data_IF_791326400600
#
_entry.id   IF_791326400600
#
_cell.length_a   1.000
_cell.length_b   1.000
_cell.length_c   1.000
_cell.angle_alpha   90.00
_cell.angle_beta   90.00
_cell.angle_gamma   90.00
#
_symmetry.space_group_name_H-M   'P 1'
#
loop_
_entity.id
_entity.type
_entity.pdbx_description
1 polymer ?
#
# COMPACT_ATOMS: atom_id res chain seq x y z
N UNK A 1 2.19 24.46 15.29
CA UNK A 1 2.71 23.77 14.22
C UNK A 1 2.04 23.62 13.22
N UNK A 2 2.29 23.49 11.79
CA UNK A 2 1.56 23.55 10.57
C UNK A 2 0.90 22.31 11.01
N UNK A 3 -0.91 22.61 10.28
CA UNK A 3 -1.53 20.93 10.20
C UNK A 3 -1.16 20.24 9.19
N UNK A 4 -0.60 20.27 7.94
CA UNK A 4 -0.16 19.48 7.28
C UNK A 4 1.08 18.87 7.67
N UNK A 5 2.16 19.38 8.88
CA UNK A 5 2.89 18.40 9.32
C UNK A 5 2.43 17.46 9.96
N UNK A 6 1.43 17.99 10.81
CA UNK A 6 1.23 17.03 12.09
C UNK A 6 0.25 16.20 11.41
N UNK A 7 -0.58 16.41 10.38
CA UNK A 7 -1.05 15.20 9.76
C UNK A 7 -0.14 14.20 9.30
N UNK A 8 1.05 14.41 8.58
CA UNK A 8 1.88 13.57 8.28
C UNK A 8 2.91 12.85 8.90
N UNK A 9 3.05 13.07 10.17
CA UNK A 9 3.45 12.69 11.47
C UNK A 9 2.29 11.33 11.63
N UNK A 10 1.17 11.78 11.86
CA UNK A 10 0.37 10.89 12.05
C UNK A 10 -0.62 10.16 11.05
N UNK A 11 -0.01 10.28 10.04
CA UNK A 11 -0.52 9.63 8.99
C UNK A 11 -2.43 9.85 9.23
N UNK A 12 -2.58 10.90 9.33
CA UNK A 12 -4.27 10.78 9.75
C UNK A 12 -4.70 11.50 8.11
N UNK A 13 -6.10 11.22 8.19
CA UNK A 13 -6.85 11.71 7.25
C UNK A 13 -6.78 10.58 6.10
N UNK A 14 -5.95 9.27 6.26
CA UNK A 14 -5.89 8.29 5.20
C UNK A 14 -7.44 7.71 4.89
N UNK A 15 -8.36 8.00 5.33
CA UNK A 15 -9.65 7.55 4.80
C UNK A 15 -9.76 8.10 3.85
N UNK A 16 -9.98 9.37 3.79
CA UNK A 16 -10.14 10.31 2.48
C UNK A 16 -9.12 10.13 1.45
N UNK A 17 -7.67 10.07 1.76
CA UNK A 17 -6.80 9.89 1.02
C UNK A 17 -6.96 8.59 0.11
N UNK A 18 -7.53 7.40 0.72
CA UNK A 18 -7.29 5.84 0.71
C UNK A 18 -8.35 5.95 -0.52
N UNK A 19 -9.34 6.92 -0.58
CA UNK A 19 -10.48 7.04 -1.67
C UNK A 19 -9.79 7.56 -3.23
N UNK A 20 -8.83 7.59 -2.73
CA UNK A 20 -8.37 8.42 -4.50
C UNK A 20 -7.75 7.59 -5.09
N UNK A 21 -7.21 6.30 -4.58
CA UNK A 21 -6.60 5.33 -5.18
C UNK A 21 -7.26 4.04 -5.07
N UNK A 22 -6.71 3.49 -3.94
CA UNK A 22 -7.45 2.31 -3.13
C UNK A 22 -8.70 1.94 -3.08
N UNK A 23 -9.98 2.65 -3.56
CA UNK A 23 -11.52 2.26 -3.28
C UNK A 23 -11.77 1.56 -4.37
N UNK A 24 -11.53 2.18 -5.99
CA UNK A 24 -11.52 1.10 -6.94
C UNK A 24 -10.97 0.13 -6.85
N UNK A 25 -9.85 0.11 -6.04
CA UNK A 25 -9.06 -1.20 -6.58
C UNK A 25 -9.49 -2.20 -5.64
N UNK A 26 -10.37 -2.19 -4.46
CA UNK A 26 -10.63 -3.40 -3.85
C UNK A 26 -11.62 -4.24 -4.28
N UNK A 27 -12.49 -3.70 -5.05
CA UNK A 27 -13.43 -4.78 -6.01
C UNK A 27 -12.53 -5.20 -7.14
N UNK A 28 -11.68 -4.69 -7.25
CA UNK A 28 -11.41 -5.68 -8.73
C UNK A 28 -9.88 -6.32 -8.21
N UNK A 29 -9.79 -6.31 -7.01
CA UNK A 29 -8.73 -7.03 -6.63
C UNK A 29 -9.85 -8.71 -5.89
N UNK A 30 -11.19 -8.00 -5.34
CA UNK A 30 -12.21 -8.96 -4.55
C UNK A 30 -12.86 -9.81 -6.02
N UNK A 31 -12.78 -9.23 -7.30
CA UNK A 31 -13.19 -10.31 -8.17
C UNK A 31 -11.83 -10.95 -8.82
N UNK A 32 -10.73 -10.86 -8.57
CA UNK A 32 -9.82 -12.02 -9.15
C UNK A 32 -9.57 -13.20 -8.13
N UNK A 33 -10.91 -13.26 -6.65
CA UNK A 33 -10.63 -14.38 -5.63
C UNK A 33 -11.04 -15.67 -6.16
N UNK A 34 -11.96 -15.79 -7.17
CA UNK A 34 -11.83 -16.79 -7.87
C UNK A 34 -12.72 -18.12 -7.04
N UNK A 35 -13.21 -17.34 -5.91
CA UNK A 35 -13.73 -18.34 -4.89
C UNK A 35 -14.89 -17.61 -4.17
N UNK A 36 -15.91 -18.02 -3.31
CA UNK A 36 -16.43 -17.46 -2.73
C UNK A 36 -16.34 -18.04 -1.47
N UNK A 37 -15.38 -17.15 -0.59
CA UNK A 37 -14.68 -17.71 0.82
C UNK A 37 -15.66 -17.90 1.72
N UNK A 38 -15.31 -18.64 2.55
CA UNK A 38 -16.38 -18.84 4.15
C UNK A 38 -15.62 -17.74 5.33
N UNK A 39 -14.01 -18.02 4.97
CA UNK A 39 -12.78 -17.08 5.90
C UNK A 39 -12.19 -16.27 4.87
N UNK A 40 -12.03 -15.22 5.15
CA UNK A 40 -11.01 -14.38 5.23
C UNK A 40 -9.72 -13.42 6.18
N UNK A 41 -8.79 -13.58 6.01
CA UNK A 41 -7.30 -12.73 6.59
C UNK A 41 -7.28 -11.67 5.61
N UNK A 42 -7.14 -10.45 5.89
CA UNK A 42 -6.76 -9.25 5.25
C UNK A 42 -5.38 -8.31 5.79
N UNK A 43 -4.30 -8.87 5.36
CA UNK A 43 -3.09 -8.37 5.84
C UNK A 43 -2.54 -6.71 5.44
N UNK A 44 -2.96 -6.23 6.62
CA UNK A 44 -2.34 -4.90 6.39
C UNK A 44 -3.64 -3.72 6.25
N UNK A 45 -4.84 -4.26 7.00
CA UNK A 45 -6.24 -4.03 6.92
C UNK A 45 -5.97 -2.75 6.50
N UNK A 46 -5.65 -1.68 6.88
CA UNK A 46 -5.46 -0.33 7.10
C UNK A 46 -7.32 0.23 7.80
N UNK A 47 -7.51 0.69 7.24
CA UNK A 47 -8.95 1.46 8.13
C UNK A 47 -10.44 0.07 7.48
N UNK A 48 -10.16 -0.76 7.40
CA UNK A 48 -11.07 -2.13 7.07
C UNK A 48 -11.86 -2.17 5.79
N UNK A 49 -11.61 -1.13 4.68
CA UNK A 49 -12.02 -1.33 3.25
C UNK A 49 -12.43 -2.57 2.79
N UNK A 50 -11.25 -3.31 2.63
CA UNK A 50 -11.25 -4.29 1.99
C UNK A 50 -12.30 -5.26 2.90
N UNK A 51 -11.95 -5.73 4.50
CA UNK A 51 -13.14 -6.30 4.89
C UNK A 51 -14.25 -5.95 4.42
N UNK A 52 -14.69 -4.75 4.72
CA UNK A 52 -16.04 -4.17 4.59
C UNK A 52 -16.83 -4.49 3.48
N UNK A 53 -16.06 -4.78 1.94
CA UNK A 53 -16.19 -5.00 0.26
C UNK A 53 -16.29 -6.35 0.75
N UNK A 54 -15.69 -7.15 1.04
CA UNK A 54 -15.63 -8.74 1.29
C UNK A 54 -16.91 -9.17 2.29
N UNK A 55 -17.18 -8.63 3.17
CA UNK A 55 -18.38 -9.01 3.65
C UNK A 55 -19.74 -8.80 2.87
N UNK A 56 -19.79 -7.47 2.15
CA UNK A 56 -21.08 -7.33 1.17
C UNK A 56 -20.88 -7.59 0.04
N UNK A 57 -19.84 -8.65 -0.57
CA UNK A 57 -20.07 -9.27 -1.44
C UNK A 57 -20.04 -11.15 -1.76
N UNK A 58 -19.85 -11.02 0.29
CA UNK A 58 -19.74 -12.72 0.16
C UNK A 58 -20.86 -12.78 1.46
N UNK A 59 -21.82 -12.81 1.35
CA UNK A 59 -23.01 -13.09 2.07
C UNK A 59 -22.67 -14.24 3.50
N UNK A 60 -22.06 -15.39 2.81
CA UNK A 60 -21.46 -16.70 3.67
C UNK A 60 -20.53 -16.60 4.45
N UNK A 61 -20.04 -15.10 4.31
CA UNK A 61 -18.42 -15.01 4.72
C UNK A 61 -18.75 -15.10 6.76
N UNK A 62 -18.27 -16.62 7.06
CA UNK A 62 -18.30 -16.42 8.69
C UNK A 62 -17.07 -15.75 9.23
N UNK A 63 -16.01 -16.09 9.09
CA UNK A 63 -14.54 -15.43 9.69
C UNK A 63 -14.00 -14.75 8.81
N UNK A 64 -14.04 -13.14 9.06
CA UNK A 64 -13.20 -12.15 8.99
C UNK A 64 -12.24 -11.32 9.62
N UNK A 65 -11.09 -11.69 9.63
CA UNK A 65 -9.89 -11.28 10.47
C UNK A 65 -9.13 -10.04 9.33
N UNK A 66 -8.46 -8.82 10.46
CA UNK A 66 -7.96 -8.03 9.96
C UNK A 66 -6.46 -8.06 10.39
N UNK A 67 -5.25 -7.85 10.05
CA UNK A 67 -4.40 -7.29 10.73
C UNK A 67 -3.55 -6.14 10.32
N UNK A 68 -3.38 -5.01 11.58
CA UNK A 68 -2.77 -3.87 11.46
C UNK A 68 -1.93 -3.15 11.77
N UNK A 69 -0.84 -2.70 11.39
CA UNK A 69 -0.26 -2.38 12.72
C UNK A 69 -0.40 -0.69 13.47
N UNK A 70 -0.92 0.43 12.90
CA UNK A 70 -1.25 1.29 13.23
C UNK A 70 -2.52 1.21 14.38
N UNK A 71 -2.09 1.21 15.09
CA UNK A 71 -3.92 1.48 17.09
C UNK A 71 -4.77 2.35 16.17
N UNK A 72 -4.77 3.42 15.51
CA UNK A 72 -5.11 4.72 14.84
C UNK A 72 -6.42 4.09 13.70
N UNK A 73 -5.54 3.06 12.86
CA UNK A 73 -6.31 2.37 11.80
C UNK A 73 -7.38 1.69 11.95
N UNK A 74 -6.59 1.05 13.06
CA UNK A 74 -7.39 -0.36 13.83
C UNK A 74 -8.41 0.16 14.16
N UNK A 75 -8.76 1.79 15.18
CA UNK A 75 -9.93 1.65 15.66
C UNK A 75 -10.61 2.36 14.83
N UNK A 76 -10.29 3.14 13.78
CA UNK A 76 -10.91 3.48 12.24
C UNK A 76 -11.89 2.50 12.26
N UNK A 77 -11.05 1.07 11.53
CA UNK A 77 -11.22 0.20 11.22
C UNK A 77 -12.60 -0.57 11.73
N UNK A 78 -12.65 -0.58 13.70
CA UNK A 78 -13.16 -1.08 14.11
C UNK A 78 -14.97 -0.03 13.94
N UNK A 79 -14.50 0.88 14.36
CA UNK A 79 -16.17 2.23 14.10
C UNK A 79 -16.31 1.67 12.85
N UNK A 80 -15.68 2.22 11.52
CA UNK A 80 -16.50 1.57 10.37
C UNK A 80 -16.87 0.71 10.10
N UNK A 81 -16.77 -0.80 10.51
CA UNK A 81 -17.02 -1.78 10.69
C UNK A 81 -18.34 -2.24 11.00
N UNK A 82 -18.76 -1.18 12.88
CA UNK A 82 -19.56 -1.23 13.16
C UNK A 82 -21.05 -0.83 12.86
N UNK A 83 -20.26 0.39 12.15
CA UNK A 83 -21.35 1.46 12.00
C UNK A 83 -22.33 0.60 10.18
N UNK A 84 -21.49 -0.70 9.99
CA UNK A 84 -21.96 -1.39 9.03
C UNK A 84 -22.48 -2.55 9.32
N UNK A 85 -22.72 -2.58 10.46
CA UNK A 85 -23.33 -4.12 11.16
C UNK A 85 -22.59 -5.61 10.76
N UNK A 86 -20.88 -5.40 10.44
CA UNK A 86 -19.84 -6.34 9.76
C UNK A 86 -19.05 -6.82 11.33
N UNK A 87 -19.23 -7.86 11.75
CA UNK A 87 -18.50 -8.33 12.66
C UNK A 87 -17.17 -9.08 11.91
N UNK A 88 -15.95 -8.24 12.86
CA UNK A 88 -14.21 -8.99 12.28
C UNK A 88 -13.57 -8.85 13.64
N UNK A 89 -12.71 -9.64 13.60
CA UNK A 89 -11.42 -9.57 14.22
C UNK A 89 -10.28 -9.05 13.53
N UNK A 90 -9.97 -7.93 14.52
CA UNK A 90 -9.14 -7.21 13.56
C UNK A 90 -7.77 -7.38 15.37
N UNK A 91 -6.67 -7.46 14.88
CA UNK A 91 -5.92 -7.79 15.33
C UNK A 91 -4.24 -6.33 15.51
N UNK A 92 -3.68 -6.40 16.23
CA UNK A 92 -2.56 -5.02 15.70
C UNK A 92 -1.67 -6.16 15.67
N UNK A 93 -0.28 -5.86 15.13
CA UNK A 93 0.53 -6.79 14.63
C UNK A 93 1.62 -6.51 13.60
N UNK A 94 2.92 -6.11 13.99
CA UNK A 94 3.90 -6.05 12.64
C UNK A 94 3.71 -7.70 11.68
N UNK A 95 3.55 -6.99 10.59
CA UNK A 95 3.44 -8.48 9.59
C UNK A 95 4.54 -8.99 9.05
N UNK A 96 5.94 -8.09 9.54
CA UNK A 96 7.11 -9.05 9.61
C UNK A 96 7.49 -9.65 11.02
N UNK A 97 6.49 -9.74 11.85
CA UNK A 97 6.88 -10.32 13.12
C UNK A 97 5.88 -10.72 13.45
N UNK A 98 4.93 -11.95 12.84
CA UNK A 98 3.67 -11.86 13.41
C UNK A 98 3.59 -13.61 13.78
N UNK A 99 3.43 -14.07 15.47
CA UNK A 99 3.25 -15.12 15.47
C UNK A 99 2.01 -16.37 14.69
N UNK A 100 2.62 -17.50 14.68
CA UNK A 100 1.79 -18.35 14.26
C UNK A 100 0.04 -18.08 15.04
N UNK A 101 -1.11 -17.88 13.90
CA UNK A 101 -2.29 -18.57 14.34
C UNK A 101 -2.63 -20.13 14.36
N UNK A 102 -3.76 -20.39 15.19
CA UNK A 102 -4.71 -21.25 15.38
C UNK A 102 -5.22 -21.42 13.51
N UNK A 103 -5.58 -20.52 13.45
CA UNK A 103 -6.98 -20.65 11.93
C UNK A 103 -5.59 -20.74 11.12
N UNK A 104 -6.67 -21.04 9.89
CA UNK A 104 -5.96 -21.04 8.02
C UNK A 104 -7.59 -20.21 7.55
N UNK A 105 -6.72 -19.75 6.70
CA UNK A 105 -8.60 -18.82 5.87
C UNK A 105 -8.86 -19.91 4.13
N UNK A 106 -9.48 -19.55 3.91
CA UNK A 106 -10.04 -19.87 2.39
C UNK A 106 -9.57 -18.68 1.56
N UNK A 107 -9.46 -16.94 2.03
CA UNK A 107 -8.47 -16.20 1.35
C UNK A 107 -8.22 -15.63 2.30
N UNK A 108 -6.45 -15.36 2.20
CA UNK A 108 -5.67 -14.47 2.58
C UNK A 108 -5.46 -13.12 1.80
N UNK A 109 -5.48 -11.66 1.93
CA UNK A 109 -5.55 -10.82 1.13
C UNK A 109 -4.20 -9.87 1.22
N UNK A 110 -3.58 -8.88 0.73
CA UNK A 110 -2.80 -8.11 1.16
C UNK A 110 -2.55 -6.99 -0.04
N UNK A 111 -3.12 -5.64 0.51
CA UNK A 111 -3.05 -4.64 -0.49
C UNK A 111 -2.68 -3.64 -0.43
N UNK A 112 -1.75 -2.79 -0.88
CA UNK A 112 -0.88 -1.52 -0.91
C UNK A 112 0.20 -2.05 0.21
N UNK A 113 1.01 -2.75 0.52
CA UNK A 113 1.35 -3.33 1.37
C UNK A 113 2.59 -3.83 0.80
N UNK A 114 2.93 -4.44 0.20
CA UNK A 114 4.30 -5.15 -0.39
C UNK A 114 5.22 -4.29 0.14
N UNK A 115 5.51 -2.71 -0.48
CA UNK A 115 6.44 -2.03 -0.40
C UNK A 115 6.64 -1.55 1.14
N UNK A 116 6.10 -1.76 1.67
CA UNK A 116 6.50 -1.46 3.10
C UNK A 116 7.27 -2.68 4.10
N UNK A 117 7.37 -4.16 3.11
CA UNK A 117 8.02 -5.12 3.77
C UNK A 117 8.78 -5.38 3.29
N UNK A 118 9.50 -4.63 1.98
CA UNK A 118 10.73 -4.75 1.48
C UNK A 118 11.81 -4.29 2.32
N UNK A 119 13.05 -5.32 2.19
CA UNK A 119 13.36 -6.59 1.17
C UNK A 119 13.19 -7.72 1.78
N UNK A 120 11.84 -8.02 3.17
CA UNK A 120 12.21 -8.80 3.71
C UNK A 120 10.54 -9.43 4.29
N UNK A 121 9.98 -9.12 2.62
CA UNK A 121 8.57 -9.72 2.19
C UNK A 121 8.56 -10.89 1.94
N UNK A 122 9.41 -12.16 1.80
CA UNK A 122 9.65 -13.90 1.78
C UNK A 122 8.96 -13.75 3.22
N UNK A 123 9.65 -13.00 4.68
CA UNK A 123 8.81 -13.87 5.98
C UNK A 123 8.02 -13.95 5.83
N UNK A 124 6.78 -12.43 5.10
CA UNK A 124 5.47 -12.74 4.92
C UNK A 124 4.68 -13.79 4.07
N UNK A 125 5.30 -13.92 2.82
CA UNK A 125 4.79 -15.11 2.19
C UNK A 125 5.30 -16.50 3.26
N UNK A 126 6.26 -16.52 3.45
CA UNK A 126 6.46 -18.20 4.39
C UNK A 126 4.88 -17.89 5.34
N UNK A 127 5.02 -17.68 6.09
CA UNK A 127 3.89 -16.58 6.97
C UNK A 127 2.20 -17.34 6.74
N UNK A 128 1.89 -16.64 5.99
CA UNK A 128 0.87 -16.61 5.08
C UNK A 128 0.53 -18.02 4.75
N UNK A 129 1.18 -18.78 3.51
CA UNK A 129 1.69 -19.66 3.08
C UNK A 129 1.18 -21.01 3.86
N UNK A 130 1.56 -21.34 5.38
CA UNK A 130 0.82 -21.77 6.55
C UNK A 130 -0.44 -21.37 6.63
N UNK A 131 -0.58 -20.30 6.96
CA UNK A 131 -1.92 -19.62 7.34
C UNK A 131 -2.98 -20.16 6.28
N UNK A 132 -2.78 -20.11 5.21
CA UNK A 132 -3.55 -20.52 4.27
C UNK A 132 -4.33 -22.06 3.96
N UNK A 133 -5.71 -22.37 3.65
CA UNK A 133 -5.99 -23.78 3.31
C UNK A 133 -5.74 -23.90 2.41
N UNK A 134 -5.46 -25.59 2.44
CA UNK A 134 -4.92 -26.51 0.80
C UNK A 134 -5.61 -26.02 -0.55
N UNK A 135 -7.22 -25.69 -0.52
CA UNK A 135 -7.90 -24.88 -1.46
C UNK A 135 -7.82 -23.72 -1.19
N UNK A 136 -6.95 -22.89 -0.76
CA UNK A 136 -6.95 -21.46 -0.18
C UNK A 136 -6.08 -20.28 -1.26
N UNK A 137 -6.88 -19.43 -1.60
CA UNK A 137 -6.49 -18.60 -2.41
C UNK A 137 -5.40 -17.36 -1.43
N UNK A 138 -4.44 -17.12 -2.14
CA UNK A 138 -3.53 -15.53 -1.38
C UNK A 138 -3.71 -14.84 -2.58
N UNK A 139 -4.34 -13.46 -2.30
CA UNK A 139 -4.60 -12.16 -3.28
C UNK A 139 -3.31 -11.42 -2.61
N UNK A 140 -2.72 -10.68 -3.54
CA UNK A 140 -1.91 -9.02 -3.33
C UNK A 140 -1.74 -8.31 -4.20
N UNK A 141 -1.69 -7.03 -3.81
CA UNK A 141 -0.88 -6.01 -4.82
C UNK A 141 -0.08 -6.02 -4.67
N UNK A 142 0.74 -5.43 -6.17
CA UNK A 142 2.19 -5.28 -6.03
C UNK A 142 2.36 -3.77 -7.46
N UNK A 143 3.48 -3.17 -7.13
CA UNK A 143 3.82 -2.22 -7.91
C UNK A 143 4.98 -2.45 -8.33
N UNK A 144 5.65 -2.06 -9.69
CA UNK A 144 6.92 -2.45 -9.94
C UNK A 144 6.97 -1.08 -10.41
N UNK A 145 8.50 -1.21 -10.02
CA UNK A 145 9.35 0.26 -11.02
C UNK A 145 9.41 0.55 -12.49
N UNK A 146 8.97 1.62 -13.24
CA UNK A 146 9.21 1.26 -14.39
C UNK A 146 10.03 1.72 -15.38
N UNK A 147 11.53 1.84 -14.13
CA UNK A 147 12.69 1.32 -14.76
C UNK A 147 13.53 0.86 -13.91
N UNK A 148 14.80 0.58 -13.67
CA UNK A 148 15.49 -0.17 -12.89
C UNK A 148 16.51 1.18 -11.96
N UNK A 149 16.45 2.48 -12.82
CA UNK A 149 17.38 3.12 -12.00
C UNK A 149 17.09 4.84 -12.08
N UNK A 150 15.12 4.54 -12.10
CA UNK A 150 14.41 5.79 -11.51
C UNK A 150 14.49 5.79 -10.36
N UNK A 151 14.10 7.36 -9.75
CA UNK A 151 13.31 7.34 -8.70
C UNK A 151 11.61 6.59 -8.53
N UNK A 152 11.07 6.95 -9.66
CA UNK A 152 9.67 6.69 -9.61
C UNK A 152 8.79 7.30 -9.08
N UNK A 153 7.19 6.98 -9.45
CA UNK A 153 6.23 7.52 -8.94
C UNK A 153 6.62 8.76 -8.02
N UNK A 154 5.71 8.67 -6.80
CA UNK A 154 5.72 9.89 -5.59
C UNK A 154 7.32 10.13 -5.72
N UNK A 155 8.54 9.81 -5.34
CA UNK A 155 9.45 10.26 -5.32
C UNK A 155 9.87 10.86 -6.08
N UNK A 156 9.65 11.23 -7.96
CA UNK A 156 10.02 12.11 -9.09
C UNK A 156 9.61 13.38 -8.37
N UNK A 157 8.34 13.46 -8.12
CA UNK A 157 7.89 14.75 -7.13
C UNK A 157 8.34 15.29 -6.36
N UNK A 158 9.05 14.09 -5.38
CA UNK A 158 9.76 14.91 -4.20
C UNK A 158 11.11 15.32 -4.83
N UNK A 159 11.80 14.83 -5.67
CA UNK A 159 13.00 15.04 -6.32
C UNK A 159 12.81 16.44 -7.13
N UNK A 160 11.55 16.81 -7.81
CA UNK A 160 11.24 18.04 -9.02
C UNK A 160 11.29 19.21 -7.45
N UNK A 161 10.63 18.60 -6.27
CA UNK A 161 10.49 20.22 -4.81
C UNK A 161 11.98 20.47 -4.36
N UNK A 162 12.27 19.32 -4.35
CA UNK A 162 14.11 19.54 -3.66
C UNK A 162 14.98 20.66 -4.63
N UNK A 163 14.73 20.25 -5.89
CA UNK A 163 15.47 20.68 -6.98
C UNK A 163 14.79 22.39 -6.99
N UNK A 164 13.51 22.32 -7.23
CA UNK A 164 12.87 23.70 -7.03
C UNK A 164 12.84 24.61 -5.77
N UNK A 165 13.14 24.43 -4.89
CA UNK A 165 14.04 24.52 -4.03
C UNK A 165 15.06 25.02 -3.64
N UNK A 166 15.99 24.91 -4.50
CA UNK A 166 17.33 24.64 -4.43
C UNK A 166 18.01 23.62 -3.39
N UNK A 167 17.55 22.94 -3.16
CA UNK A 167 17.74 22.13 -2.19
C UNK A 167 18.74 21.10 -2.77
N UNK A 168 18.47 20.78 -3.93
CA UNK A 168 19.19 19.44 -4.95
C UNK A 168 19.88 20.48 -6.29
N UNK A 169 20.88 19.81 -7.07
CA UNK A 169 21.14 19.53 -8.03
C UNK A 169 20.22 18.39 -8.73
N UNK A 170 19.28 18.63 -9.98
CA UNK A 170 18.49 17.52 -10.27
C UNK A 170 19.57 15.74 -10.43
N UNK A 171 20.79 16.15 -10.88
CA UNK A 171 21.57 14.88 -10.84
C UNK A 171 22.14 14.49 -9.50
N UNK A 172 22.17 15.32 -8.45
CA UNK A 172 22.37 14.93 -6.58
C UNK A 172 21.21 14.16 -6.14
N UNK A 173 20.23 14.01 -6.46
CA UNK A 173 18.86 13.90 -6.08
C UNK A 173 18.85 12.21 -5.67
N UNK A 174 18.99 11.76 -6.23
CA UNK A 174 19.31 9.64 -6.06
C UNK A 174 20.71 9.85 -4.80
N UNK A 175 21.68 10.59 -5.07
CA UNK A 175 22.62 10.62 -3.93
C UNK A 175 22.37 11.34 -2.52
N UNK A 176 21.55 11.95 -2.88
CA UNK A 176 20.60 12.33 -1.48
C UNK A 176 20.47 11.51 -0.41
N UNK A 177 19.14 10.81 -1.38
CA UNK A 177 18.61 9.69 -0.64
C UNK A 177 19.70 8.42 -0.62
N UNK A 178 20.29 8.15 -0.80
CA UNK A 178 21.57 7.29 -0.75
C UNK A 178 22.41 7.79 0.97
N UNK A 179 22.85 9.27 0.53
CA UNK A 179 23.70 9.89 1.76
C UNK A 179 22.25 9.72 3.07
N UNK A 180 21.17 9.79 3.14
CA UNK A 180 20.22 10.09 4.15
C UNK A 180 19.89 8.59 4.45
N UNK A 181 20.33 7.26 3.91
CA UNK A 181 20.06 6.66 4.24
C UNK A 181 18.20 5.97 3.78
N UNK A 182 18.38 6.34 2.91
CA UNK A 182 16.69 6.58 2.42
C UNK A 182 16.32 5.78 1.45
N UNK A 183 15.29 4.64 1.75
CA UNK A 183 15.13 4.04 0.32
C UNK A 183 14.02 4.83 -0.53
N UNK A 184 14.07 5.75 -1.82
CA UNK A 184 13.30 5.75 -2.50
C UNK A 184 11.74 5.00 -2.50
N UNK A 185 10.55 5.37 -2.63
CA UNK A 185 9.15 4.61 -2.45
C UNK A 185 9.20 3.86 -4.17
N UNK A 186 9.47 4.36 -4.97
CA UNK A 186 9.46 3.78 -6.31
C UNK A 186 10.73 2.35 -6.19
N UNK A 187 11.86 2.35 -5.23
CA UNK A 187 12.96 1.52 -5.24
C UNK A 187 12.56 0.37 -3.88
N UNK A 188 11.46 0.64 -3.27
CA UNK A 188 10.93 -0.52 -2.16
C UNK A 188 9.92 -1.56 -2.34
N UNK A 189 10.46 -1.85 -4.11
CA UNK A 189 9.90 -3.32 -5.11
C UNK A 189 10.44 -3.70 -5.79
N UNK A 190 10.15 -4.90 -6.14
CA UNK A 190 10.86 -5.79 -7.09
C UNK A 190 10.80 -5.57 -8.14
N UNK A 191 11.22 -6.19 -9.28
CA UNK A 191 11.03 -6.14 -10.50
C UNK A 191 10.08 -7.57 -10.57
N UNK A 192 9.14 -7.75 -11.63
CA UNK A 192 7.95 -8.54 -11.54
C UNK A 192 8.53 -10.14 -11.35
N UNK A 193 9.42 -10.56 -11.94
CA UNK A 193 10.23 -11.77 -12.12
C UNK A 193 10.93 -12.05 -10.85
N UNK A 194 11.78 -11.43 -10.29
CA UNK A 194 12.07 -11.34 -9.42
C UNK A 194 11.31 -11.64 -7.80
N UNK A 195 10.39 -10.99 -8.12
CA UNK A 195 8.99 -10.89 -6.95
C UNK A 195 8.24 -12.50 -7.38
N UNK A 196 7.86 -12.89 -8.64
CA UNK A 196 7.41 -14.17 -8.91
C UNK A 196 8.27 -15.28 -8.54
N UNK A 197 10.02 -14.86 -8.66
CA UNK A 197 10.55 -16.23 -8.24
C UNK A 197 10.97 -16.46 -6.09
N UNK A 198 10.06 -15.26 -5.88
CA UNK A 198 10.03 -15.65 -4.35
C UNK A 198 8.94 -15.89 -3.98
N UNK A 199 7.58 -15.53 -4.63
CA UNK A 199 6.05 -16.08 -4.49
C UNK A 199 6.47 -17.62 -4.59
N UNK A 200 7.16 -18.00 -5.93
CA UNK A 200 6.70 -19.29 -6.17
C UNK A 200 7.84 -20.23 -5.14
N UNK A 201 8.19 -19.75 -4.60
CA UNK A 201 9.18 -20.74 -3.13
C UNK A 201 7.72 -21.21 -1.97
N UNK A 202 6.77 -20.14 -2.20
CA UNK A 202 6.27 -20.82 -0.89
C UNK A 202 4.41 -20.53 -1.80
N UNK A 203 4.41 -20.26 -2.92
CA UNK A 203 2.74 -20.75 -3.65
C UNK A 203 3.41 -21.00 -5.19
N UNK A 204 1.90 -21.69 -5.76
CA UNK A 204 1.72 -21.70 -6.71
C UNK A 204 1.22 -20.02 -7.56
N UNK A 205 1.77 -19.64 -8.70
CA UNK A 205 0.90 -18.48 -9.22
C UNK A 205 -0.16 -18.87 -10.01
N UNK A 206 -1.38 -18.65 -9.91
CA UNK A 206 -2.50 -19.21 -11.19
C UNK A 206 -2.54 -17.72 -12.07
N UNK A 207 -2.14 -16.56 -11.30
CA UNK A 207 -2.72 -15.39 -12.53
C UNK A 207 -2.21 -14.45 -11.70
N UNK A 208 -1.34 -13.45 -12.70
CA UNK A 208 -1.06 -12.50 -12.71
C UNK A 208 -1.66 -11.28 -13.50
N UNK A 209 -2.97 -10.14 -13.23
CA UNK A 209 -3.30 -9.43 -13.65
C UNK A 209 -3.12 -7.72 -12.80
N UNK A 210 -2.20 -7.05 -14.74
CA UNK A 210 -2.24 -5.42 -14.19
C UNK A 210 -3.07 -4.49 -14.65
N UNK A 211 -2.90 -3.31 -14.56
CA UNK A 211 -3.75 -2.39 -14.71
C UNK A 211 -3.23 -0.52 -14.85
N UNK A 212 -3.07 0.16 -15.32
CA UNK A 212 -2.48 1.80 -14.66
C UNK A 212 -3.69 1.64 -13.22
N UNK A 213 -3.12 2.44 -12.63
CA UNK A 213 -3.55 3.17 -11.55
C UNK A 213 -3.55 4.86 -11.57
N UNK A 214 -4.12 5.68 -11.97
CA UNK A 214 -4.02 6.88 -12.10
C UNK A 214 -4.08 7.44 -10.78
N UNK A 215 -3.20 8.31 -10.45
CA UNK A 215 -3.48 9.63 -9.46
C UNK A 215 -3.86 10.82 -9.98
N UNK A 216 -5.20 11.26 -9.57
CA UNK A 216 -5.80 12.13 -10.03
C UNK A 216 -6.32 13.37 -8.58
N UNK A 217 -6.00 13.87 -9.08
CA UNK A 217 -6.48 15.28 -7.69
C UNK A 217 -7.40 16.72 -8.18
N UNK A 218 -8.22 17.07 -7.38
CA UNK A 218 -9.06 18.37 -7.61
C UNK A 218 -7.81 19.60 -7.79
N UNK A 219 -6.84 19.74 -7.06
CA UNK A 219 -6.40 20.80 -6.58
C UNK A 219 -4.73 20.61 -5.79
N UNK A 220 -4.19 20.97 -5.35
CA UNK A 220 -2.48 20.96 -4.71
C UNK A 220 -3.02 20.69 -3.21
N UNK A 221 -4.17 21.50 -2.89
CA UNK A 221 -4.61 21.26 -1.17
C UNK A 221 -4.85 19.92 -1.16
N UNK A 222 -5.46 19.48 -2.10
CA UNK A 222 -5.82 17.59 -2.07
C UNK A 222 -4.90 16.75 -1.92
N UNK A 223 -3.99 16.79 -2.91
CA UNK A 223 -2.72 16.42 -3.15
C UNK A 223 -2.04 16.63 -1.80
N UNK A 224 -1.94 17.54 -1.45
CA UNK A 224 -0.76 17.83 0.19
C UNK A 224 -1.45 16.89 0.94
N UNK A 225 -2.64 16.58 1.33
CA UNK A 225 -3.73 15.61 2.50
C UNK A 225 -3.32 14.44 1.88
N UNK A 226 -3.09 14.16 0.38
CA UNK A 226 -3.00 12.82 -0.03
C UNK A 226 -2.03 12.28 0.12
N UNK A 227 -0.56 13.08 0.05
CA UNK A 227 0.71 12.73 0.40
C UNK A 227 1.17 12.65 1.60
N UNK A 228 0.51 13.65 2.66
CA UNK A 228 0.81 13.76 4.09
C UNK A 228 0.13 12.18 4.90
N UNK A 229 -1.04 11.74 4.43
CA UNK A 229 -1.95 10.95 5.12
C UNK A 229 -0.90 9.28 4.39
N UNK A 230 -0.68 9.68 3.09
CA UNK A 230 -0.33 8.35 2.73
C UNK A 230 1.35 7.79 2.78
N UNK A 231 2.02 8.83 2.69
CA UNK A 231 3.32 8.84 2.49
C UNK A 231 4.01 9.53 3.77
N UNK A 232 3.39 10.15 4.27
CA UNK A 232 3.97 10.98 5.53
C UNK A 232 4.82 12.30 5.69
N UNK A 233 5.84 11.65 6.24
CA UNK A 233 7.18 12.56 5.94
C UNK A 233 8.59 12.00 5.93
N UNK A 234 8.50 10.44 5.09
CA UNK A 234 9.17 9.69 4.69
C UNK A 234 10.65 10.57 4.30
N UNK A 235 10.55 11.34 3.33
CA UNK A 235 11.52 12.09 2.35
C UNK A 235 12.02 13.34 3.87
N UNK A 236 11.38 13.49 5.14
CA UNK A 236 12.09 14.59 5.62
C UNK A 236 13.69 14.94 6.15
N UNK A 237 14.10 13.87 6.14
CA UNK A 237 15.70 13.72 6.46
C UNK A 237 16.44 14.92 4.62
N UNK A 238 15.38 14.80 3.81
CA UNK A 238 15.93 15.42 2.79
C UNK A 238 16.03 17.04 2.93
N UNK A 239 14.93 17.27 3.46
CA UNK A 239 14.73 18.41 3.88
C UNK A 239 15.02 19.42 4.96
N UNK A 240 15.68 20.79 5.48
CA UNK A 240 15.61 21.30 6.88
C UNK A 240 14.15 21.60 7.20
N UNK A 241 14.35 20.98 8.59
CA UNK A 241 13.13 21.09 9.49
C UNK A 241 12.22 22.40 9.60
N UNK A 242 12.77 23.64 9.52
CA UNK A 242 12.38 24.64 8.86
C UNK A 242 11.69 25.31 8.03
N UNK A 243 11.65 23.92 6.91
CA UNK A 243 11.54 24.44 5.44
C UNK A 243 10.56 23.23 5.06
N UNK A 244 10.24 21.88 5.62
CA UNK A 244 9.10 20.91 5.18
C UNK A 244 7.56 21.79 4.83
N UNK A 245 7.20 22.27 5.65
CA UNK A 245 5.64 23.18 5.09
C UNK A 245 6.45 23.20 3.59
N UNK A 246 6.97 24.34 3.35
CA UNK A 246 7.17 24.65 1.52
C UNK A 246 7.26 23.57 1.14
N UNK A 247 7.78 22.99 1.45
CA UNK A 247 8.34 21.07 0.70
C UNK A 247 6.44 20.66 0.06
N UNK A 248 6.13 20.88 1.21
CA UNK A 248 4.43 20.14 1.04
C UNK A 248 3.40 21.30 0.19
N UNK A 249 3.50 22.48 0.43
CA UNK A 249 3.10 23.44 -0.47
C UNK A 249 3.57 23.43 -2.39
N UNK A 250 4.71 22.83 -2.35
CA UNK A 250 5.95 22.96 -3.82
C UNK A 250 5.34 21.25 -4.41
N UNK A 251 5.34 20.23 -3.13
CA UNK A 251 4.63 19.27 -3.53
C UNK A 251 3.26 19.35 -4.56
N UNK A 252 2.46 19.69 -4.02
CA UNK A 252 0.73 20.36 -4.35
C UNK A 252 0.64 20.79 -5.37
N UNK A 253 1.52 22.42 -5.95
CA UNK A 253 1.73 22.67 -6.93
C UNK A 253 2.71 21.87 -8.26
N UNK A 254 3.34 20.95 -7.87
CA UNK A 254 3.96 20.41 -8.97
C UNK A 254 2.73 19.35 -9.38
N UNK A 255 1.90 19.20 -7.99
CA UNK A 255 1.06 17.81 -8.88
C UNK A 255 -0.57 18.48 -9.59
N UNK A 256 -0.64 19.65 -9.32
CA UNK A 256 -1.83 20.52 -9.55
C UNK A 256 -1.01 20.87 -11.49
N UNK A 257 0.30 21.08 -11.68
CA UNK A 257 0.75 21.70 -12.93
C UNK A 257 0.61 20.33 -13.99
N UNK A 258 0.75 19.29 -13.08
CA UNK A 258 0.84 17.88 -13.97
C UNK A 258 -0.41 17.37 -14.19
N UNK A 259 -1.61 17.84 -12.91
CA UNK A 259 -3.23 17.53 -13.25
C UNK A 259 -3.78 18.57 -14.96
N UNK A 260 -2.84 19.85 -14.56
CA UNK A 260 -3.38 20.31 -16.05
C UNK A 260 -2.29 20.10 -17.57
N UNK A 261 -1.27 19.85 -17.16
CA UNK A 261 -0.69 18.97 -18.39
C UNK A 261 -1.28 17.66 -18.93
N UNK A 262 -1.56 16.97 -18.27
CA UNK A 262 -1.50 14.93 -18.23
C UNK A 262 -2.72 14.54 -17.94
N UNK A 263 -3.48 15.50 -17.26
CA UNK A 263 -5.02 15.18 -16.45
C UNK A 263 -4.79 13.84 -15.19
N UNK A 264 -3.56 13.96 -14.90
CA UNK A 264 -2.87 13.14 -13.55
C UNK A 264 -1.75 13.10 -13.30
N UNK A 265 -1.80 13.66 -11.99
CA UNK A 265 -0.35 13.50 -11.35
C UNK A 265 0.40 12.66 -11.77
N UNK A 266 0.15 11.16 -11.70
CA UNK A 266 1.21 10.37 -11.34
C UNK A 266 0.38 9.16 -12.60
N UNK A 267 0.70 8.02 -12.88
CA UNK A 267 0.49 6.67 -13.30
C UNK A 267 1.33 5.52 -12.52
N UNK A 268 0.78 4.39 -12.19
CA UNK A 268 1.44 3.21 -11.59
C UNK A 268 1.13 2.08 -11.96
N UNK A 269 1.84 0.96 -12.80
CA UNK A 269 0.99 -0.11 -12.99
C UNK A 269 0.42 -0.75 -11.81
N UNK A 270 -0.48 -1.80 -11.29
CA UNK A 270 -1.15 -2.24 -9.96
C UNK A 270 -1.23 -3.37 -10.71
N UNK A 271 -0.16 -4.60 -10.10
CA UNK A 271 -1.30 -6.02 -10.31
C UNK A 271 -0.98 -6.58 -9.53
N UNK A 272 -2.70 -7.19 -9.63
CA UNK A 272 -3.31 -8.42 -8.82
C UNK A 272 -2.43 -9.73 -9.06
N UNK A 273 -2.09 -10.16 -8.12
CA UNK A 273 -1.55 -11.73 -7.87
C UNK A 273 -2.38 -12.65 -7.28
N UNK A 274 -2.46 -13.62 -8.28
CA UNK A 274 -3.59 -14.79 -7.23
C UNK A 274 -2.95 -15.82 -7.34
N UNK A 275 -2.41 -16.12 -6.26
CA UNK A 275 -1.40 -17.43 -5.45
C UNK A 275 -2.49 -18.79 -4.92
N UNK A 276 -2.14 -19.47 -4.74
CA UNK A 276 -2.33 -21.14 -4.28
C UNK A 276 -1.50 -21.84 -3.37
N UNK A 277 -1.41 -22.13 -2.52
CA UNK A 277 -0.98 -23.14 -1.63
C UNK A 277 -0.34 -24.40 -2.60
N UNK A 278 1.16 -24.60 -2.63
CA UNK A 278 1.78 -25.57 -3.01
C UNK A 278 1.02 -27.39 -2.62
N UNK A 279 0.59 -27.49 -3.35
CA UNK A 279 0.76 -28.95 -3.09
C UNK A 279 1.70 -30.23 -2.16
N UNK A 280 1.72 -30.22 -0.95
CA UNK A 280 2.65 -30.65 -0.29
C UNK A 280 2.97 -29.92 0.84
N UNK A 281 2.66 -28.68 1.46
CA UNK A 281 3.31 -28.27 2.40
C UNK A 281 1.69 -27.93 3.35
N UNK A 282 0.95 -28.26 3.01
CA UNK A 282 -0.11 -28.73 4.00
C UNK A 282 -0.68 -29.25 5.62
#
# INVERSE_FOLDING_TARGET
>A
MNAIIEQARSLDGYQDSSELLQRRDQDWVLDRAGIEPRSLLDLGCGIGSLLLGAARRWPDLQRLWGIERSPLRLEQARAQLRGAGVEARLLEGDLLDLPPLAERFELISMTAVLHWLYPDEERLFRWAARHLEAQGVFLFTSHHPFAEDGLGGEDDLVAQALVEMGLAAPERVAALYAEAGLLPMGTRTRGREALRERVERHFRVDSIVSRPAALRVADSAEYQRFHAATFGTYFAPLVPATRLEECFVRLGRIAERRMQADGQVSEIPVSVWRCRAREGEA
#
